data_IF_004848045317
#
_entry.id   IF_004848045317
#
_cell.length_a   1.000
_cell.length_b   1.000
_cell.length_c   1.000
_cell.angle_alpha   90.00
_cell.angle_beta   90.00
_cell.angle_gamma   90.00
#
_symmetry.space_group_name_H-M   'P 1'
#
loop_
_entity.id
_entity.type
_entity.pdbx_description
1 polymer ?
#
# COMPACT_ATOMS: atom_id res chain seq x y z
N UNK A 1 9.00 8.92 1.97
CA UNK A 1 8.34 8.12 2.49
C UNK A 1 6.60 8.27 3.31
N UNK A 2 5.71 8.13 2.14
CA UNK A 2 4.59 8.28 3.34
C UNK A 2 3.93 7.13 3.52
N UNK A 3 3.37 6.76 4.37
CA UNK A 3 3.06 5.27 5.38
C UNK A 3 1.49 6.08 5.57
N UNK A 4 0.60 4.99 5.47
CA UNK A 4 -0.73 5.14 6.07
C UNK A 4 -0.93 3.44 6.27
N UNK A 5 -2.11 3.75 7.79
CA UNK A 5 -3.07 2.41 7.99
C UNK A 5 -4.58 2.89 8.08
N UNK A 6 -5.55 2.00 7.66
CA UNK A 6 -6.93 2.12 7.79
C UNK A 6 -7.25 2.92 7.10
N UNK A 7 -6.92 3.21 5.28
CA UNK A 7 -7.26 4.01 4.55
C UNK A 7 -9.43 3.10 3.64
N UNK A 8 -9.86 4.21 3.53
CA UNK A 8 -11.06 3.00 2.70
C UNK A 8 -10.72 2.29 2.01
N UNK A 9 -9.30 2.64 0.63
CA UNK A 9 -9.27 1.94 -0.38
C UNK A 9 -7.93 2.15 -0.41
N UNK A 10 -6.83 1.24 -1.58
CA UNK A 10 -5.66 1.78 -2.00
C UNK A 10 -5.78 2.88 -2.44
N UNK A 11 -6.36 2.70 -3.88
CA UNK A 11 -6.62 3.82 -4.81
C UNK A 11 -6.75 5.34 -3.89
N UNK A 12 -7.58 5.65 -2.79
CA UNK A 12 -7.54 6.53 -2.28
C UNK A 12 -6.67 7.30 -1.61
N UNK A 13 -5.95 6.22 -1.46
CA UNK A 13 -4.78 6.59 -0.45
C UNK A 13 -3.43 6.79 -1.11
N UNK A 14 -3.57 6.33 -2.64
CA UNK A 14 -2.64 6.46 -3.56
C UNK A 14 -2.95 8.20 -3.73
N UNK A 15 -3.99 8.67 -4.11
CA UNK A 15 -4.49 9.93 -5.30
C UNK A 15 -4.63 10.44 -3.99
N UNK A 16 -4.39 10.67 -2.28
CA UNK A 16 -3.95 11.52 -1.92
C UNK A 16 -2.78 11.79 -1.38
N UNK A 17 -2.14 10.80 -1.53
CA UNK A 17 -0.59 10.73 -1.00
C UNK A 17 0.18 11.17 -1.99
N UNK A 18 0.00 11.06 -3.43
CA UNK A 18 0.55 11.63 -4.92
C UNK A 18 1.12 12.72 -4.79
N UNK A 19 0.29 13.76 -4.78
CA UNK A 19 0.87 14.80 -4.64
C UNK A 19 2.18 15.68 -3.63
N UNK A 20 1.98 14.93 -1.93
CA UNK A 20 2.89 15.24 -0.95
C UNK A 20 4.35 13.96 -1.60
N UNK A 21 4.17 13.56 -2.40
CA UNK A 21 5.46 12.55 -2.55
C UNK A 21 6.80 13.07 -3.12
N UNK A 22 7.96 13.00 -2.95
CA UNK A 22 8.83 12.95 -3.34
C UNK A 22 9.10 12.70 -4.92
N UNK A 23 9.91 12.73 -5.52
CA UNK A 23 10.13 12.06 -6.83
C UNK A 23 10.54 10.76 -6.92
N UNK A 24 11.71 10.47 -5.87
CA UNK A 24 12.37 8.91 -5.51
C UNK A 24 11.20 8.70 -4.25
N UNK A 25 10.37 9.08 -4.07
CA UNK A 25 9.38 8.61 -2.52
C UNK A 25 8.45 7.24 -2.58
N UNK A 26 7.91 6.29 -1.47
CA UNK A 26 7.97 5.39 -1.51
C UNK A 26 6.64 5.52 -0.55
N UNK A 27 5.27 4.72 -1.35
CA UNK A 27 4.01 4.82 -0.40
C UNK A 27 3.69 3.25 0.18
N UNK A 28 3.62 3.77 1.38
CA UNK A 28 3.31 2.23 2.22
C UNK A 28 2.43 1.74 3.11
N UNK A 29 1.26 1.58 2.45
CA UNK A 29 0.04 0.82 2.83
C UNK A 29 -0.38 -0.42 3.85
N UNK A 30 -0.55 -0.22 5.10
CA UNK A 30 -0.45 -1.44 6.00
C UNK A 30 -1.95 -2.05 5.86
N UNK A 31 -2.34 -3.16 5.40
CA UNK A 31 -3.36 -3.73 5.43
C UNK A 31 -3.54 -4.90 6.35
N UNK A 32 -4.49 -5.61 6.51
CA UNK A 32 -5.12 -6.59 6.84
C UNK A 32 -5.15 -7.84 6.31
N UNK A 33 -5.36 -7.62 4.95
CA UNK A 33 -5.33 -8.79 3.91
C UNK A 33 -4.47 -7.85 2.67
N UNK A 34 -4.06 -9.29 2.02
CA UNK A 34 -3.41 -8.72 0.97
C UNK A 34 -4.48 -8.09 -0.27
N UNK A 35 -4.03 -7.00 -1.06
CA UNK A 35 -4.96 -6.14 -2.21
C UNK A 35 -5.98 -7.37 -2.87
N UNK A 36 -6.69 -6.84 -3.69
CA UNK A 36 -7.15 -8.01 -4.91
C UNK A 36 -6.76 -7.69 -6.19
N UNK A 37 -7.06 -8.27 -6.90
CA UNK A 37 -6.46 -7.71 -8.10
C UNK A 37 -7.24 -6.70 -8.41
N UNK A 38 -8.46 -6.66 -8.19
CA UNK A 38 -9.39 -4.98 -8.27
C UNK A 38 -8.18 -3.89 -8.08
N UNK A 39 -8.16 -3.98 -7.01
CA UNK A 39 -7.37 -2.83 -6.14
C UNK A 39 -5.80 -2.83 -6.41
N UNK A 40 -5.40 -3.70 -7.38
CA UNK A 40 -4.17 -3.84 -8.03
C UNK A 40 -4.37 -3.55 -9.34
N UNK A 41 -5.26 -3.35 -10.09
CA UNK A 41 -4.95 -2.99 -11.47
C UNK A 41 -5.72 -1.67 -11.33
N UNK A 42 -6.38 -1.17 -10.89
CA UNK A 42 -6.55 0.19 -10.78
C UNK A 42 -5.08 1.16 -10.63
N UNK A 43 -4.09 0.54 -9.69
CA UNK A 43 -2.60 1.54 -10.03
C UNK A 43 -1.64 1.02 -10.41
N UNK A 44 -2.34 0.40 -11.55
CA UNK A 44 -1.09 0.10 -13.23
C UNK A 44 0.12 0.98 -13.30
N UNK A 45 0.36 2.20 -12.67
CA UNK A 45 1.11 3.10 -12.87
C UNK A 45 1.90 2.91 -11.87
N UNK A 46 1.66 2.07 -10.92
CA UNK A 46 2.95 2.11 -9.58
C UNK A 46 3.46 0.41 -10.05
N UNK A 47 4.58 0.69 -9.95
CA UNK A 47 5.62 -0.79 -9.23
C UNK A 47 4.77 -1.30 -8.00
N UNK A 48 4.34 -2.61 -7.80
CA UNK A 48 3.60 -2.83 -6.44
C UNK A 48 4.16 -4.35 -5.90
N UNK A 49 4.75 -4.12 -4.84
CA UNK A 49 5.47 -5.01 -4.18
C UNK A 49 4.39 -5.52 -2.35
N UNK A 50 4.16 -6.22 -2.10
CA UNK A 50 3.66 -6.87 -1.14
C UNK A 50 4.41 -7.63 -0.05
N UNK A 51 4.54 -7.70 0.97
CA UNK A 51 5.21 -7.98 2.12
C UNK A 51 4.48 -8.39 3.03
N UNK A 52 3.97 -9.25 3.53
CA UNK A 52 3.64 -10.18 4.54
C UNK A 52 4.33 -9.99 5.71
N UNK A 53 4.05 -9.43 6.74
CA UNK A 53 4.51 -9.28 8.22
C UNK A 53 3.49 -10.47 8.99
N UNK A 54 4.35 -10.56 10.52
CA UNK A 54 3.94 -11.07 11.45
C UNK A 54 3.94 -9.97 12.21
N UNK A 55 2.90 -10.32 13.13
CA UNK A 55 2.50 -9.24 14.07
C UNK A 55 2.53 -9.88 15.49
N UNK A 56 3.36 -9.24 16.73
CA UNK A 56 3.29 -10.36 17.77
C UNK A 56 1.68 -10.37 18.11
N UNK A 57 1.38 -11.21 18.85
CA UNK A 57 0.12 -11.59 19.41
C UNK A 57 -1.41 -11.40 18.88
N UNK A 58 -0.73 -11.51 17.36
CA UNK A 58 -2.18 -11.55 16.99
C UNK A 58 -2.08 -12.58 15.77
N UNK A 59 -2.97 -13.24 15.35
CA UNK A 59 -3.27 -14.47 14.80
C UNK A 59 -4.21 -14.29 13.36
N UNK A 60 -3.69 -12.90 12.86
CA UNK A 60 -4.01 -12.79 11.87
C UNK A 60 -3.13 -12.19 10.56
N UNK A 61 -3.63 -12.82 9.21
CA UNK A 61 -2.84 -11.97 8.52
C UNK A 61 -2.50 -10.70 8.30
N UNK A 62 -1.38 -9.91 7.73
CA UNK A 62 -1.13 -8.34 7.74
C UNK A 62 -0.14 -8.37 6.73
N UNK A 63 -0.48 -7.41 5.85
CA UNK A 63 0.92 -7.10 4.75
C UNK A 63 1.36 -5.75 4.64
N UNK A 64 2.07 -5.26 4.14
CA UNK A 64 2.57 -4.25 3.68
C UNK A 64 2.70 -3.76 2.11
N UNK A 65 2.10 -3.13 1.37
CA UNK A 65 2.05 -2.79 0.02
C UNK A 65 2.58 -1.84 0.23
N UNK A 66 3.88 -1.79 -0.75
CA UNK A 66 4.93 -0.71 -1.39
C UNK A 66 4.44 -0.31 -2.45
N UNK A 67 4.47 1.07 -2.62
CA UNK A 67 4.42 1.29 -4.07
C UNK A 67 4.99 2.59 -4.47
N UNK A 68 6.32 2.03 -5.69
CA UNK A 68 7.07 3.32 -6.15
C UNK A 68 6.70 3.74 -7.54
N UNK A 69 6.90 4.47 -7.59
CA UNK A 69 6.87 5.27 -9.30
C UNK A 69 7.45 3.85 -9.85
N UNK A 70 6.46 4.00 -11.56
CA UNK A 70 7.20 3.29 -12.47
C UNK A 70 8.48 3.93 -12.88
#
# INVERSE_FOLDING_TARGET
MITSRAFASLTDFVSLAVPCLADAGVLYAMKGKKPTAEEMADLQAWHIDIKPICVPKLDDDRCVVYLTKQ
#
